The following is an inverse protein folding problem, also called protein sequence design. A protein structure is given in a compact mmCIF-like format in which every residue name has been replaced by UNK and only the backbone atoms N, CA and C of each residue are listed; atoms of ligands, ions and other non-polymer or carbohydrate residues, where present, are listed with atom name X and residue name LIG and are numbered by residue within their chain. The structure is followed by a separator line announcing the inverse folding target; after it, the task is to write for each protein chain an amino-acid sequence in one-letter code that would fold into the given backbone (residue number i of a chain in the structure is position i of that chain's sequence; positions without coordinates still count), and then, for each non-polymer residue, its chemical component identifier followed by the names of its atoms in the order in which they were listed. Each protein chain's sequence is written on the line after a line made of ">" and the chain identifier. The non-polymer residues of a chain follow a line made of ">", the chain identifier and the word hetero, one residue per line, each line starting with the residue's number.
data_IF_082249385913
#
_entry.id   IF_082249385913
#
_cell.length_a   1.000
_cell.length_b   1.000
_cell.length_c   1.000
_cell.angle_alpha   90.00
_cell.angle_beta   90.00
_cell.angle_gamma   90.00
#
_symmetry.space_group_name_H-M   'P 1'
#
loop_
_entity.id
_entity.type
_entity.pdbx_description
1 polymer ?
#
# COMPACT_ATOMS: atom_id res chain seq x y z
N UNK A 1 48.36 -28.70 -20.53
CA UNK A 1 46.69 -28.74 -20.72
C UNK A 1 46.59 -27.29 -21.03
N UNK A 2 45.92 -27.27 -21.98
CA UNK A 2 45.12 -27.39 -23.19
C UNK A 2 44.07 -25.62 -23.11
N UNK A 3 44.88 -24.61 -23.64
CA UNK A 3 44.37 -23.09 -23.63
C UNK A 3 44.80 -22.75 -24.90
N UNK A 4 44.57 -22.95 -25.77
CA UNK A 4 45.06 -22.93 -27.66
C UNK A 4 43.41 -23.06 -28.48
N UNK A 5 42.58 -22.10 -28.13
CA UNK A 5 41.26 -21.75 -29.28
C UNK A 5 40.49 -20.54 -28.90
N UNK A 6 41.63 -19.57 -28.45
CA UNK A 6 40.73 -18.06 -28.91
C UNK A 6 41.43 -17.72 -29.86
N UNK A 7 41.70 -18.24 -30.84
CA UNK A 7 42.82 -17.82 -31.87
C UNK A 7 41.82 -18.20 -33.29
N UNK A 8 41.39 -17.20 -34.05
CA UNK A 8 40.41 -16.99 -35.90
C UNK A 8 39.21 -17.05 -35.22
N UNK A 9 38.47 -16.47 -34.53
CA UNK A 9 37.20 -15.60 -34.25
C UNK A 9 37.65 -14.14 -35.70
N UNK A 10 36.78 -14.91 -37.15
CA UNK A 10 36.83 -13.83 -37.83
C UNK A 10 36.39 -12.29 -37.21
N UNK A 11 36.93 -11.17 -37.50
CA UNK A 11 36.26 -9.47 -37.23
C UNK A 11 34.51 -9.67 -37.24
N UNK A 12 34.20 -10.17 -38.25
CA UNK A 12 32.65 -10.28 -37.94
C UNK A 12 32.15 -11.03 -36.92
N UNK A 13 32.56 -11.65 -36.34
CA UNK A 13 32.44 -12.34 -35.07
C UNK A 13 32.48 -11.69 -34.42
N UNK A 14 33.61 -11.02 -33.94
CA UNK A 14 33.72 -10.06 -33.06
C UNK A 14 33.16 -8.88 -32.50
N UNK A 15 32.52 -8.37 -33.92
CA UNK A 15 31.85 -7.31 -33.72
C UNK A 15 29.84 -7.42 -33.39
N UNK A 16 29.63 -8.98 -33.97
CA UNK A 16 28.74 -8.82 -33.67
C UNK A 16 28.56 -9.73 -32.21
N UNK A 17 29.52 -9.74 -31.39
CA UNK A 17 29.67 -10.40 -30.19
C UNK A 17 29.75 -9.07 -29.24
N UNK A 18 30.49 -8.06 -29.64
CA UNK A 18 30.05 -6.87 -28.90
C UNK A 18 29.08 -6.31 -29.00
N UNK A 19 28.07 -6.44 -30.03
CA UNK A 19 26.68 -5.91 -30.45
C UNK A 19 26.02 -6.67 -29.70
N UNK A 20 25.97 -8.02 -29.54
CA UNK A 20 25.04 -8.74 -28.51
C UNK A 20 25.01 -8.35 -26.97
N UNK A 21 26.51 -8.36 -27.18
CA UNK A 21 27.01 -7.30 -25.37
C UNK A 21 26.87 -6.44 -24.97
N UNK A 22 26.63 -5.12 -25.60
CA UNK A 22 26.18 -4.34 -25.60
C UNK A 22 24.26 -4.04 -25.14
N UNK A 23 23.84 -4.59 -26.64
CA UNK A 23 21.94 -5.08 -25.89
C UNK A 23 21.76 -5.67 -25.07
N UNK A 24 22.42 -6.61 -24.72
CA UNK A 24 22.48 -7.27 -23.54
C UNK A 24 22.80 -6.93 -22.21
N UNK A 25 23.52 -5.52 -22.24
CA UNK A 25 23.64 -4.47 -20.74
C UNK A 25 22.55 -4.06 -21.46
N UNK A 26 22.11 -3.28 -21.84
CA UNK A 26 20.82 -2.28 -22.24
C UNK A 26 19.64 -3.06 -21.51
N UNK A 27 19.41 -4.38 -22.44
CA UNK A 27 18.30 -5.09 -21.63
C UNK A 27 18.21 -5.26 -20.28
N UNK A 28 19.17 -5.33 -19.54
CA UNK A 28 19.35 -5.64 -18.41
C UNK A 28 19.08 -3.87 -17.21
N UNK A 29 19.60 -3.45 -17.88
CA UNK A 29 19.21 -1.72 -17.22
C UNK A 29 17.94 -1.30 -17.50
N UNK A 30 17.25 -2.08 -18.59
CA UNK A 30 16.22 -1.37 -18.80
C UNK A 30 15.07 -2.51 -18.03
N UNK A 31 15.28 -3.64 -17.87
CA UNK A 31 14.81 -4.37 -16.94
C UNK A 31 14.61 -4.02 -15.90
N UNK A 32 16.05 -4.10 -15.06
CA UNK A 32 15.59 -3.10 -13.45
C UNK A 32 15.25 -1.89 -13.47
N UNK A 33 15.15 -1.16 -14.69
CA UNK A 33 13.82 0.23 -14.32
C UNK A 33 12.65 -0.49 -14.27
N UNK A 34 12.20 -1.09 -15.40
CA UNK A 34 10.85 -1.87 -15.34
C UNK A 34 10.14 -2.04 -13.89
N UNK A 35 11.40 -3.33 -13.30
CA UNK A 35 11.04 -3.83 -12.11
C UNK A 35 10.96 -2.79 -10.99
N UNK A 36 11.83 -1.65 -11.02
CA UNK A 36 11.69 -0.36 -10.26
C UNK A 36 10.75 0.70 -9.94
N UNK A 37 10.28 0.45 -11.43
CA UNK A 37 8.41 1.02 -11.49
C UNK A 37 7.55 0.61 -11.02
N UNK A 38 7.64 -1.10 -11.57
CA UNK A 38 6.31 -1.69 -11.10
C UNK A 38 6.34 -1.77 -9.51
N UNK A 39 7.41 -1.89 -8.93
CA UNK A 39 7.46 -1.84 -7.04
C UNK A 39 7.05 -0.70 -7.14
N UNK A 40 7.42 0.02 -7.30
CA UNK A 40 6.81 1.52 -6.70
C UNK A 40 5.39 2.01 -6.85
N UNK A 41 4.58 1.01 -8.06
CA UNK A 41 3.53 1.43 -8.44
C UNK A 41 2.98 0.34 -7.04
N UNK A 42 3.27 -0.65 -7.07
CA UNK A 42 2.64 -1.88 -5.86
C UNK A 42 2.85 -1.20 -4.43
N UNK A 43 3.63 -0.37 -4.35
CA UNK A 43 3.59 0.27 -3.05
C UNK A 43 3.09 1.31 -2.96
N UNK A 44 2.89 2.06 -3.74
CA UNK A 44 1.93 3.25 -3.92
C UNK A 44 0.12 2.52 -3.66
N UNK A 45 -0.07 1.86 -4.60
CA UNK A 45 -1.25 1.21 -3.97
C UNK A 45 -1.61 0.38 -3.13
N UNK A 46 -0.38 -0.16 -2.18
CA UNK A 46 -0.38 -0.40 -1.07
C UNK A 46 -0.82 0.39 0.27
N UNK A 47 -0.19 1.56 0.08
CA UNK A 47 -0.21 2.45 0.83
C UNK A 47 -1.57 3.16 0.65
N UNK A 48 -1.86 3.45 -0.31
CA UNK A 48 -3.47 3.90 -0.32
C UNK A 48 -4.61 3.37 0.15
N UNK A 49 -3.93 2.04 -0.23
CA UNK A 49 -5.03 0.95 0.66
C UNK A 49 -5.26 0.79 2.48
N UNK A 50 -4.00 1.09 2.93
CA UNK A 50 -3.88 1.12 4.10
C UNK A 50 -4.31 2.90 4.81
N UNK A 51 -3.88 3.69 4.08
CA UNK A 51 -4.27 4.75 4.58
C UNK A 51 -6.25 4.99 4.29
N UNK A 52 -6.73 4.41 3.16
CA UNK A 52 -8.09 4.18 3.28
C UNK A 52 -8.66 3.88 4.02
N UNK A 53 -8.22 2.57 4.72
CA UNK A 53 -8.47 1.71 6.19
C UNK A 53 -8.60 2.78 6.93
N UNK A 54 -7.20 3.48 7.29
CA UNK A 54 -7.08 3.95 8.71
C UNK A 54 -7.99 5.74 8.94
N UNK A 55 -8.11 6.28 7.37
CA UNK A 55 -9.34 7.14 7.36
C UNK A 55 -11.01 6.48 7.91
N UNK A 56 -11.26 5.52 7.16
CA UNK A 56 -12.25 4.81 7.83
C UNK A 56 -12.59 4.50 9.59
N UNK A 57 -11.39 3.99 9.74
CA UNK A 57 -11.11 3.79 11.43
C UNK A 57 -11.32 4.67 12.43
N UNK A 58 -10.43 6.11 11.43
CA UNK A 58 -10.96 7.46 12.25
C UNK A 58 -12.06 7.92 12.61
N UNK A 59 -12.88 7.95 11.24
CA UNK A 59 -14.25 8.37 11.09
C UNK A 59 -14.98 7.24 11.97
N UNK A 60 -15.11 6.21 12.15
CA UNK A 60 -15.31 5.57 13.29
C UNK A 60 -15.23 5.83 14.91
N UNK A 61 -13.93 5.91 15.21
CA UNK A 61 -13.54 6.70 15.68
C UNK A 61 -14.11 7.95 16.59
N UNK A 62 -14.43 9.11 15.60
CA UNK A 62 -15.01 10.03 15.47
C UNK A 62 -16.60 9.88 16.08
N UNK A 63 -17.12 9.22 15.14
CA UNK A 63 -18.89 8.80 15.48
C UNK A 63 -18.74 8.34 16.92
N UNK A 64 -17.79 7.40 17.21
CA UNK A 64 -17.79 7.21 18.41
C UNK A 64 -17.56 7.63 19.93
N UNK A 65 -16.93 9.07 19.39
CA UNK A 65 -16.68 9.88 20.39
C UNK A 65 -18.03 11.12 20.02
N UNK A 66 -18.85 11.15 19.14
CA UNK A 66 -20.05 12.13 19.65
C UNK A 66 -20.85 11.41 19.84
N UNK A 67 -21.17 9.79 19.81
CA UNK A 67 -22.12 9.28 20.74
C UNK A 67 -21.92 9.28 22.13
N UNK A 68 -20.50 9.19 22.39
CA UNK A 68 -20.10 8.82 23.94
C UNK A 68 -20.42 10.56 24.08
N UNK A 69 -19.97 11.55 23.90
CA UNK A 69 -20.88 12.67 23.97
C UNK A 69 -22.24 13.29 24.44
N UNK A 70 -22.81 12.58 23.08
CA UNK A 70 -24.33 12.54 23.28
C UNK A 70 -25.05 11.98 24.49
N UNK A 71 -24.16 10.64 24.99
CA UNK A 71 -24.75 10.05 25.90
C UNK A 71 -24.69 10.24 27.40
N UNK A 72 -23.31 11.20 27.69
CA UNK A 72 -22.84 11.84 28.29
C UNK A 72 -24.10 13.07 29.03
N UNK A 73 -23.87 13.32 27.85
CA UNK A 73 -25.10 14.83 27.87
C UNK A 73 -26.84 14.64 28.28
N UNK A 74 -27.13 13.50 27.68
CA UNK A 74 -28.26 12.57 28.33
C UNK A 74 -28.70 12.38 29.57
N UNK A 75 -27.54 11.58 30.07
CA UNK A 75 -27.30 11.33 31.21
C UNK A 75 -27.09 12.22 32.73
N UNK A 76 -26.45 13.35 31.92
CA UNK A 76 -26.06 14.47 32.92
C UNK A 76 -27.24 15.32 32.59
N UNK A 77 -28.03 15.48 31.75
CA UNK A 77 -29.75 16.36 32.04
C UNK A 77 -30.78 15.80 32.24
N UNK A 78 -31.19 13.93 31.99
CA UNK A 78 -32.00 13.69 32.15
C UNK A 78 -33.17 13.69 31.79
N UNK A 79 -32.26 14.18 30.47
CA UNK A 79 -33.79 15.19 29.36
C UNK A 79 -33.75 14.10 28.32
N UNK A 80 -35.47 13.61 28.36
CA UNK A 80 -35.97 12.82 27.35
C UNK A 80 -35.96 13.47 26.16
N UNK A 81 -36.06 14.63 25.74
CA UNK A 81 -35.97 15.38 24.42
C UNK A 81 -34.56 15.30 23.58
N UNK A 82 -33.52 14.33 24.08
CA UNK A 82 -32.05 14.32 24.11
C UNK A 82 -32.48 12.57 23.46
N UNK A 83 -32.72 12.01 23.71
CA UNK A 83 -33.24 10.44 23.18
C UNK A 83 -33.47 10.38 21.53
N UNK A 84 -34.10 11.52 21.19
CA UNK A 84 -34.30 11.47 19.44
C UNK A 84 -33.05 11.47 18.73
N UNK A 85 -31.76 12.49 19.91
CA UNK A 85 -30.63 12.83 18.76
C UNK A 85 -29.75 12.16 19.22
N UNK A 86 -30.16 11.12 20.31
CA UNK A 86 -28.85 9.89 20.44
C UNK A 86 -29.44 8.81 19.91
N UNK A 87 -30.28 8.62 19.68
CA UNK A 87 -30.46 7.44 18.89
C UNK A 87 -30.58 8.12 16.90
N UNK A 88 -30.45 8.85 16.74
CA UNK A 88 -29.76 9.31 15.42
C UNK A 88 -28.29 9.35 15.29
N UNK A 89 -27.56 9.18 16.24
CA UNK A 89 -26.34 9.28 16.71
C UNK A 89 -26.25 8.20 16.74
N UNK A 90 -26.54 6.78 17.44
CA UNK A 90 -26.49 5.53 17.08
C UNK A 90 -26.56 4.95 15.54
N UNK A 91 -27.63 5.77 14.51
CA UNK A 91 -27.49 5.06 13.71
C UNK A 91 -26.12 5.89 12.50
N UNK A 92 -26.10 7.12 13.05
CA UNK A 92 -24.97 7.49 12.40
C UNK A 92 -23.27 6.53 12.42
N UNK A 93 -23.46 6.30 13.64
CA UNK A 93 -22.23 5.22 14.82
C UNK A 93 -22.57 3.84 13.07
N UNK A 94 -23.12 3.46 13.81
CA UNK A 94 -23.65 1.89 12.82
C UNK A 94 -23.50 2.20 11.87
N UNK A 95 -23.86 3.36 10.42
CA UNK A 95 -23.27 3.72 9.27
C UNK A 95 -22.39 3.61 9.33
N UNK A 96 -21.22 4.31 9.98
CA UNK A 96 -19.60 4.53 10.20
C UNK A 96 -18.92 3.06 10.00
N UNK A 97 -19.53 2.26 10.88
CA UNK A 97 -19.40 0.95 11.12
C UNK A 97 -19.40 -0.28 9.84
N UNK A 98 -20.86 -0.07 9.37
CA UNK A 98 -20.82 -0.62 8.26
C UNK A 98 -20.00 -0.62 7.24
N UNK A 99 -19.52 1.04 6.67
CA UNK A 99 -18.86 1.32 5.81
C UNK A 99 -17.06 0.80 5.97
N UNK A 100 -16.92 0.25 7.08
CA UNK A 100 -15.75 -0.27 7.51
C UNK A 100 -15.38 -1.47 6.45
N UNK A 101 -14.55 -1.79 5.76
CA UNK A 101 -13.91 -2.64 4.85
C UNK A 101 -13.89 -4.01 5.69
N UNK A 102 -14.30 -5.18 5.36
CA UNK A 102 -14.77 -6.25 6.59
C UNK A 102 -13.50 -6.88 6.08
N UNK A 103 -12.73 -6.88 5.13
CA UNK A 103 -11.33 -7.29 4.37
C UNK A 103 -9.95 -7.08 5.86
N UNK A 104 -9.48 -8.37 6.69
CA UNK A 104 -8.77 -7.82 7.26
C UNK A 104 -7.43 -7.03 7.14
N UNK A 105 -7.12 -6.60 7.35
CA UNK A 105 -5.38 -5.78 6.80
C UNK A 105 -4.25 -6.82 6.90
N UNK A 106 -3.94 -6.89 5.32
CA UNK A 106 -3.12 -8.30 5.46
C UNK A 106 -1.65 -7.74 6.12
N UNK A 107 -0.85 -8.64 7.17
CA UNK A 107 -0.22 -7.80 8.36
C UNK A 107 1.09 -8.12 7.35
N UNK A 108 1.04 -9.11 6.17
CA UNK A 108 2.54 -8.95 4.95
C UNK A 108 2.45 -7.59 4.22
N UNK A 109 1.60 -7.20 3.72
CA UNK A 109 1.25 -5.57 3.01
C UNK A 109 1.84 -4.50 4.34
N UNK A 110 1.77 -4.73 5.68
CA UNK A 110 2.01 -3.96 6.45
C UNK A 110 3.55 -3.86 6.68
N UNK A 111 4.18 -5.58 6.74
CA UNK A 111 5.79 -5.37 6.48
C UNK A 111 6.27 -5.14 5.63
N UNK A 112 5.77 -5.48 4.47
CA UNK A 112 6.93 -5.30 3.25
C UNK A 112 6.78 -3.27 2.97
N UNK A 113 5.24 -2.99 3.08
CA UNK A 113 5.37 -1.15 3.43
C UNK A 113 6.56 -1.07 4.36
N UNK A 114 6.88 -1.75 5.47
CA UNK A 114 7.82 -1.87 6.44
C UNK A 114 9.17 -1.27 6.63
N UNK A 115 9.80 -2.54 5.29
CA UNK A 115 11.25 -3.28 4.90
C UNK A 115 10.89 -2.53 3.51
N UNK A 116 10.27 -2.01 2.70
CA UNK A 116 10.57 -1.04 1.48
C UNK A 116 11.02 0.46 2.38
N UNK A 117 10.61 0.49 3.17
CA UNK A 117 10.83 2.01 4.46
C UNK A 117 11.78 1.85 4.46
N UNK A 118 12.52 0.90 5.25
CA UNK A 118 13.76 0.70 5.92
C UNK A 118 15.10 1.13 4.75
N UNK A 119 14.62 0.54 3.83
CA UNK A 119 15.88 0.75 2.56
C UNK A 119 16.44 1.86 1.96
N UNK A 120 15.43 3.36 2.63
CA UNK A 120 15.78 4.53 2.29
C UNK A 120 16.61 5.19 3.32
#
# INVERSE_FOLDING_TARGET
>A
MCVKKIGIMTLRRKILLLGVLALGSLGIIFAQHLTEDLRWRTLLQDLTTVIQRAEGLSNVVHAFQNERGRSAAHLGAGDDHLLGALRAQWSQTDKAIAALPQSPLDMTTLATIRAQSATR
#
